data_IF_295281564996
#
_entry.id   IF_295281564996
#
_cell.length_a   1.000
_cell.length_b   1.000
_cell.length_c   1.000
_cell.angle_alpha   90.00
_cell.angle_beta   90.00
_cell.angle_gamma   90.00
#
_symmetry.space_group_name_H-M   'P 1'
#
loop_
_entity.id
_entity.type
_entity.pdbx_description
1 polymer ?
#
# COMPACT_ATOMS: atom_id res chain seq x y z
N UNK A 1 -2.68 -8.41 -11.43
CA UNK A 1 -3.97 -8.77 -10.60
C UNK A 1 -4.71 -9.85 -11.42
N UNK A 2 -5.92 -8.92 -11.53
CA UNK A 2 -6.66 -9.61 -12.69
C UNK A 2 -6.31 -10.81 -13.33
N UNK A 3 -5.25 -10.39 -14.38
CA UNK A 3 -4.72 -11.20 -15.24
C UNK A 3 -4.07 -12.95 -14.46
N UNK A 4 -3.50 -12.81 -13.11
CA UNK A 4 -2.97 -13.80 -12.92
C UNK A 4 -3.98 -14.38 -11.36
N UNK A 5 -5.16 -13.74 -11.26
CA UNK A 5 -5.89 -14.42 -10.22
C UNK A 5 -7.64 -14.90 -10.55
N UNK A 6 -7.90 -14.32 -12.31
CA UNK A 6 -9.08 -14.29 -12.60
C UNK A 6 -10.04 -13.62 -11.89
N UNK A 7 -11.15 -13.06 -12.48
CA UNK A 7 -12.02 -12.15 -12.33
C UNK A 7 -12.29 -12.22 -10.69
N UNK A 8 -13.36 -13.49 -10.39
CA UNK A 8 -13.83 -13.38 -8.92
C UNK A 8 -12.97 -12.97 -8.33
N UNK A 9 -11.95 -13.79 -8.04
CA UNK A 9 -10.67 -13.87 -6.83
C UNK A 9 -10.02 -12.63 -7.05
N UNK A 10 -10.04 -11.80 -8.35
CA UNK A 10 -9.57 -10.55 -8.14
C UNK A 10 -10.35 -9.50 -7.11
N UNK A 11 -12.01 -9.78 -7.69
CA UNK A 11 -12.72 -8.58 -7.15
C UNK A 11 -12.79 -8.96 -5.59
N UNK A 12 -12.24 -10.19 -4.87
CA UNK A 12 -12.77 -10.61 -3.67
C UNK A 12 -11.06 -10.28 -2.80
N UNK A 13 -10.11 -10.10 -3.56
CA UNK A 13 -9.05 -10.13 -3.44
C UNK A 13 -8.48 -9.34 -2.15
N UNK A 14 -9.31 -8.43 -1.75
CA UNK A 14 -8.74 -6.69 -1.42
C UNK A 14 -8.95 -7.36 0.24
N UNK A 15 -10.47 -7.81 0.04
CA UNK A 15 -11.04 -8.13 1.01
C UNK A 15 -10.49 -9.38 2.03
N UNK A 16 -10.50 -10.36 1.12
CA UNK A 16 -9.97 -11.77 1.85
C UNK A 16 -8.08 -11.50 2.38
N UNK A 17 -7.70 -10.88 1.70
CA UNK A 17 -6.23 -10.51 1.50
C UNK A 17 -5.75 -9.93 2.65
N UNK A 18 -6.71 -9.20 2.78
CA UNK A 18 -6.14 -7.76 4.43
C UNK A 18 -7.29 -7.32 4.89
N UNK A 19 -8.56 -6.82 4.02
CA UNK A 19 -9.49 -6.17 5.21
C UNK A 19 -10.48 -6.87 6.35
N UNK A 20 -10.84 -8.09 5.99
CA UNK A 20 -11.53 -8.89 6.37
C UNK A 20 -10.11 -9.34 7.57
N UNK A 21 -9.18 -9.75 7.41
CA UNK A 21 -8.07 -10.32 8.22
C UNK A 21 -7.66 -8.93 9.63
N UNK A 22 -7.75 -8.31 9.29
CA UNK A 22 -7.42 -7.06 10.09
C UNK A 22 -9.17 -6.05 10.52
N UNK A 23 -10.08 -7.01 9.95
CA UNK A 23 -11.37 -6.13 11.11
C UNK A 23 -12.26 -4.66 10.32
N UNK A 24 -11.50 -4.58 9.22
CA UNK A 24 -11.81 -3.45 8.27
C UNK A 24 -13.47 -3.62 7.26
N UNK A 25 -14.23 -4.00 8.47
CA UNK A 25 -15.62 -4.77 7.76
C UNK A 25 -16.15 -3.39 6.91
N UNK A 26 -15.81 -1.69 7.32
CA UNK A 26 -16.88 -0.77 7.20
C UNK A 26 -16.01 0.14 6.03
N UNK A 27 -14.88 -0.70 5.47
CA UNK A 27 -14.12 -0.19 4.25
C UNK A 27 -14.43 -0.92 2.55
N UNK A 28 -14.71 0.43 1.86
CA UNK A 28 -15.59 0.33 0.77
C UNK A 28 -14.61 0.64 -0.65
N UNK A 29 -13.51 -0.11 -1.44
CA UNK A 29 -12.73 -0.45 -2.23
C UNK A 29 -13.51 -0.40 -3.58
N UNK A 30 -13.53 1.05 -4.13
CA UNK A 30 -14.84 1.01 -5.30
C UNK A 30 -13.77 0.30 -6.75
N UNK A 31 -13.93 0.21 -7.35
CA UNK A 31 -13.91 -0.30 -8.91
C UNK A 31 -14.57 0.51 -10.04
N UNK A 32 -13.97 0.44 -10.84
CA UNK A 32 -14.43 0.93 -12.28
C UNK A 32 -15.22 0.53 -13.29
N UNK A 33 -15.89 1.02 -14.05
CA UNK A 33 -16.90 0.10 -15.25
C UNK A 33 -16.14 -1.18 -15.62
N UNK A 34 -15.28 -1.40 -15.33
CA UNK A 34 -14.48 -2.48 -15.69
C UNK A 34 -14.55 -3.65 -14.84
N UNK A 35 -14.59 -3.71 -13.20
CA UNK A 35 -13.94 -3.97 -12.10
C UNK A 35 -12.86 -3.94 -11.73
N UNK A 36 -12.16 -3.19 -12.17
CA UNK A 36 -10.37 -2.65 -11.61
C UNK A 36 -10.64 -1.28 -10.36
N UNK A 37 -9.76 -1.75 -9.56
CA UNK A 37 -9.95 -1.15 -8.64
C UNK A 37 -8.84 0.59 -8.63
N UNK A 38 -10.21 0.98 -8.08
CA UNK A 38 -9.09 2.91 -8.36
C UNK A 38 -8.84 2.84 -6.56
N UNK A 39 -7.34 2.42 -6.48
CA UNK A 39 -7.11 2.71 -5.03
C UNK A 39 -6.51 3.70 -4.78
N UNK A 40 -6.40 4.60 -5.67
CA UNK A 40 -5.57 6.07 -5.70
C UNK A 40 -6.55 7.20 -4.89
N UNK A 41 -8.10 6.83 -5.15
CA UNK A 41 -9.09 7.88 -4.53
C UNK A 41 -10.42 7.61 -4.46
N UNK A 42 -10.72 6.22 -4.50
CA UNK A 42 -12.28 5.55 -4.31
C UNK A 42 -11.88 4.16 -3.21
N UNK A 43 -11.50 4.84 -2.04
CA UNK A 43 -11.25 4.14 -1.05
C UNK A 43 -12.30 4.47 0.39
N UNK A 44 -13.55 4.20 0.40
CA UNK A 44 -14.07 4.78 1.29
C UNK A 44 -13.96 3.98 3.33
N UNK A 45 -13.67 4.44 4.32
CA UNK A 45 -13.37 3.62 5.35
C UNK A 45 -13.79 4.71 6.54
N UNK A 46 -13.96 3.96 7.55
CA UNK A 46 -14.31 5.07 9.05
C UNK A 46 -12.64 5.27 10.08
N UNK A 47 -13.10 5.74 10.80
CA UNK A 47 -11.90 6.46 11.35
C UNK A 47 -10.99 4.97 12.06
N UNK A 48 -12.06 4.33 12.61
CA UNK A 48 -11.73 3.04 13.41
C UNK A 48 -11.28 1.79 12.38
N UNK A 49 -11.13 1.80 11.04
CA UNK A 49 -11.05 0.87 10.36
C UNK A 49 -9.46 1.22 10.08
N UNK A 50 -9.28 2.74 9.21
CA UNK A 50 -8.43 2.70 9.20
C UNK A 50 -7.44 3.42 9.94
N UNK A 51 -7.87 2.86 11.37
CA UNK A 51 -7.04 3.18 13.02
C UNK A 51 -6.51 1.50 13.51
N UNK A 52 -7.04 0.33 12.58
CA UNK A 52 -6.92 -0.89 12.62
C UNK A 52 -5.65 -0.84 11.54
N UNK A 53 -5.98 -0.66 10.22
CA UNK A 53 -4.49 -0.33 9.36
C UNK A 53 -3.48 0.29 9.86
N UNK A 54 -3.49 1.22 10.41
CA UNK A 54 -2.30 1.97 11.41
C UNK A 54 -1.93 1.11 12.29
N UNK A 55 -2.74 0.37 13.31
CA UNK A 55 -2.06 -0.72 13.80
C UNK A 55 -1.34 -1.86 13.29
N UNK A 56 -1.90 -1.81 12.52
CA UNK A 56 -0.84 -3.45 11.60
C UNK A 56 0.67 -2.74 11.15
N UNK A 57 0.50 -1.77 10.44
CA UNK A 57 1.98 -0.77 10.92
C UNK A 57 3.11 -1.11 11.91
N UNK A 58 2.27 -0.59 12.70
CA UNK A 58 2.71 -0.42 14.61
C UNK A 58 3.23 -1.78 14.91
N UNK A 59 2.50 -2.77 14.66
CA UNK A 59 2.58 -4.41 14.88
C UNK A 59 4.05 -4.65 13.68
N UNK A 60 4.48 -4.02 13.22
CA UNK A 60 5.19 -4.33 11.74
C UNK A 60 4.80 -5.76 10.99
N UNK A 61 3.18 -5.82 10.42
CA UNK A 61 2.84 -6.04 9.73
C UNK A 61 2.41 -7.58 10.03
N UNK A 62 2.18 -7.55 11.23
CA UNK A 62 1.96 -8.97 12.25
C UNK A 62 0.45 -8.34 12.66
N UNK A 63 -0.58 -9.56 12.95
CA UNK A 63 -1.94 -9.18 13.22
C UNK A 63 -2.06 -10.72 14.18
N UNK A 64 -2.83 -10.82 15.07
CA UNK A 64 -3.51 -12.02 15.63
C UNK A 64 -2.55 -13.22 15.59
N UNK A 65 -0.72 -13.07 15.22
CA UNK A 65 0.21 -13.55 14.90
C UNK A 65 0.14 -14.46 13.58
N UNK A 66 -0.43 -13.59 12.61
CA UNK A 66 0.18 -13.78 11.40
C UNK A 66 0.55 -12.94 10.34
N UNK A 67 1.79 -12.88 9.96
CA UNK A 67 2.62 -12.30 8.92
C UNK A 67 0.94 -11.94 7.70
N UNK A 68 0.70 -10.44 7.88
CA UNK A 68 0.29 -10.12 6.49
C UNK A 68 1.16 -9.04 5.72
N UNK A 69 1.37 -8.50 6.32
CA UNK A 69 2.87 -8.12 5.10
C UNK A 69 4.24 -8.23 5.80
N UNK A 70 5.03 -7.94 4.66
CA UNK A 70 6.51 -8.29 4.98
C UNK A 70 7.41 -7.64 5.84
N UNK A 71 7.98 -8.00 6.77
CA UNK A 71 9.18 -6.93 7.24
C UNK A 71 9.64 -5.98 6.62
N UNK A 72 9.96 -6.48 5.53
CA UNK A 72 10.83 -5.93 5.10
C UNK A 72 10.44 -4.42 3.89
N UNK A 73 8.53 -5.39 3.31
CA UNK A 73 7.83 -4.16 2.93
C UNK A 73 7.92 -3.05 3.65
N UNK A 74 7.73 -3.45 5.31
CA UNK A 74 7.27 -1.69 6.25
C UNK A 74 8.53 -1.40 6.44
N UNK A 75 9.81 -2.04 6.77
CA UNK A 75 10.96 -1.10 6.86
C UNK A 75 11.15 -0.36 5.13
N UNK A 76 10.85 -0.86 4.12
CA UNK A 76 10.79 -0.06 2.89
C UNK A 76 9.89 1.38 2.89
N UNK A 77 8.73 1.32 3.08
CA UNK A 77 7.73 2.20 3.16
C UNK A 77 8.41 2.91 4.15
N UNK A 78 8.34 3.18 5.40
CA UNK A 78 9.36 3.97 6.43
C UNK A 78 9.98 4.49 6.65
N UNK A 79 11.31 3.97 5.46
CA UNK A 79 12.55 4.31 5.29
C UNK A 79 12.38 5.59 4.65
N UNK A 80 13.14 6.91 5.16
CA UNK A 80 12.87 7.91 5.15
C UNK A 80 13.65 8.02 3.34
N UNK A 81 13.29 8.34 2.44
CA UNK A 81 14.11 8.68 1.22
C UNK A 81 15.22 9.50 1.41
N UNK A 82 16.70 9.04 1.09
CA UNK A 82 17.55 10.04 1.49
C UNK A 82 17.48 11.15 -0.14
N UNK A 83 17.30 11.74 0.71
CA UNK A 83 17.82 13.47 -0.44
C UNK A 83 19.04 12.73 -1.10
N UNK A 84 19.28 12.43 -2.42
CA UNK A 84 20.78 12.92 -2.82
C UNK A 84 21.13 14.17 -2.73
N UNK A 85 21.84 14.10 -2.02
CA UNK A 85 22.89 14.91 -1.84
C UNK A 85 23.95 15.12 -2.86
N UNK A 86 23.67 15.20 -4.31
CA UNK A 86 24.41 16.47 -5.33
C UNK A 86 24.24 17.48 -6.06
N UNK A 87 23.75 18.66 -5.78
CA UNK A 87 23.81 19.35 -6.91
C UNK A 87 25.14 19.20 -7.35
N UNK A 88 25.60 18.54 -8.92
CA UNK A 88 26.50 18.57 -9.12
C UNK A 88 26.96 20.22 -9.81
N UNK A 89 28.29 20.34 -9.44
CA UNK A 89 29.61 21.52 -9.99
C UNK A 89 29.24 21.28 -11.42
N UNK A 90 28.44 22.68 -12.09
CA UNK A 90 28.48 22.39 -14.00
C UNK A 90 29.81 23.37 -13.47
N UNK A 91 30.75 21.61 -14.00
CA UNK A 91 31.88 22.22 -14.86
C UNK A 91 32.12 23.27 -16.04
N UNK A 92 31.76 24.49 -16.15
CA UNK A 92 31.74 24.30 -17.36
C UNK A 92 33.26 25.29 -17.78
N UNK A 93 33.10 24.28 -18.97
CA UNK A 93 34.71 24.13 -19.65
C UNK A 93 35.54 25.36 -19.95
N UNK A 94 36.92 25.19 -20.24
CA UNK A 94 37.42 25.94 -20.40
C UNK A 94 37.50 26.38 -21.94
N UNK A 95 37.46 27.44 -22.65
CA UNK A 95 37.49 27.60 -24.15
C UNK A 95 38.01 28.93 -24.49
N UNK A 96 39.25 29.11 -25.00
CA UNK A 96 39.72 30.55 -25.37
C UNK A 96 40.94 31.72 -24.81
#
# INVERSE_FOLDING_TARGET
MKLALGEDAYAEFPRRALLDKIGMQNTLVSTDRFGDFVLSSQVYTNARDLGRFGLLYLQNGVWNDERLVSREWINFVRRRRRRLQNPGTFMVGNSG
#
